data_IF_181804018662
#
_entry.id   IF_181804018662
#
_cell.length_a   1.000
_cell.length_b   1.000
_cell.length_c   1.000
_cell.angle_alpha   90.00
_cell.angle_beta   90.00
_cell.angle_gamma   90.00
#
_symmetry.space_group_name_H-M   'P 1'
#
loop_
_entity.id
_entity.type
_entity.pdbx_description
1 polymer ?
#
# COMPACT_ATOMS: atom_id res chain seq x y z
N UNK A 1 -18.60 1.90 -19.38
CA UNK A 1 -17.88 1.99 -18.31
C UNK A 1 -17.99 0.40 -17.61
N UNK A 2 -17.86 -0.83 -17.85
CA UNK A 2 -18.36 -1.98 -17.42
C UNK A 2 -17.46 -2.16 -15.72
N UNK A 3 -18.50 -2.26 -14.72
CA UNK A 3 -17.65 -2.08 -13.99
C UNK A 3 -17.69 -3.03 -13.57
N UNK A 4 -16.32 -3.46 -12.90
CA UNK A 4 -15.96 -4.79 -12.14
C UNK A 4 -16.73 -5.24 -11.71
N UNK A 5 -17.13 -6.50 -12.42
CA UNK A 5 -18.02 -7.57 -11.47
C UNK A 5 -18.26 -7.90 -10.13
N UNK A 6 -19.22 -7.59 -9.20
CA UNK A 6 -19.59 -7.59 -7.76
C UNK A 6 -19.01 -8.37 -7.12
N UNK A 7 -18.19 -8.02 -6.80
CA UNK A 7 -17.11 -8.80 -5.84
C UNK A 7 -17.27 -8.63 -4.30
N UNK A 8 -17.81 -9.18 -3.67
CA UNK A 8 -18.32 -8.64 -1.92
C UNK A 8 -16.79 -7.63 -1.16
N UNK A 9 -16.59 -7.00 -1.64
CA UNK A 9 -15.14 -6.06 -0.82
C UNK A 9 -15.12 -6.98 0.43
N UNK A 10 -14.26 -7.30 0.23
CA UNK A 10 -13.72 -7.68 1.89
C UNK A 10 -13.11 -6.02 2.45
N UNK A 11 -14.24 -5.73 3.22
CA UNK A 11 -14.21 -4.23 3.52
C UNK A 11 -14.41 -5.26 5.75
N UNK A 12 -12.83 -4.81 6.36
CA UNK A 12 -13.22 -4.49 7.68
C UNK A 12 -13.66 -3.34 8.38
N UNK A 13 -14.34 -3.38 8.88
CA UNK A 13 -14.99 -2.24 9.83
C UNK A 13 -14.80 -2.46 11.22
N UNK A 14 -14.83 -1.22 12.02
CA UNK A 14 -14.05 -1.13 13.49
C UNK A 14 -14.67 0.48 13.86
N UNK A 15 -15.27 0.47 15.09
CA UNK A 15 -15.54 2.06 15.28
C UNK A 15 -17.09 2.11 14.99
N UNK A 16 -17.79 3.33 15.75
CA UNK A 16 -18.96 3.62 15.31
C UNK A 16 -19.01 4.01 14.20
N UNK A 17 -20.22 4.17 13.40
CA UNK A 17 -20.75 4.28 11.93
C UNK A 17 -20.67 5.65 12.40
N UNK A 18 -21.39 6.80 13.31
CA UNK A 18 -20.85 8.21 13.58
C UNK A 18 -19.99 8.80 13.89
N UNK A 19 -18.93 7.66 13.74
CA UNK A 19 -17.57 8.86 14.29
C UNK A 19 -16.66 8.93 12.99
N UNK A 20 -15.89 9.87 12.53
CA UNK A 20 -15.04 10.35 11.40
C UNK A 20 -14.38 9.28 10.57
N UNK A 21 -14.57 9.25 9.07
CA UNK A 21 -14.17 8.06 9.00
C UNK A 21 -12.29 7.92 8.44
N UNK A 22 -12.10 6.46 8.61
CA UNK A 22 -10.72 6.51 7.97
C UNK A 22 -10.97 4.99 7.26
N UNK A 23 -10.06 5.22 5.56
CA UNK A 23 -10.31 4.19 4.67
C UNK A 23 -8.85 3.99 4.90
N UNK A 24 -8.29 2.45 5.33
CA UNK A 24 -6.70 1.98 5.14
C UNK A 24 -7.24 1.42 4.06
N UNK A 25 -5.90 1.00 3.16
CA UNK A 25 -5.61 0.34 2.22
C UNK A 25 -4.42 0.18 2.01
N UNK A 26 -4.10 -1.42 2.06
CA UNK A 26 -2.84 -2.52 2.00
C UNK A 26 -2.34 -2.06 0.85
N UNK A 27 -0.75 -2.59 0.99
CA UNK A 27 0.23 -2.81 -0.05
C UNK A 27 0.04 -3.73 -1.37
N UNK A 28 1.04 -4.26 -1.86
CA UNK A 28 1.14 -5.38 -2.85
C UNK A 28 1.59 -6.23 -1.25
N UNK A 29 1.08 -7.31 -1.80
CA UNK A 29 0.61 -8.60 -1.14
C UNK A 29 0.04 -8.56 0.34
N UNK A 30 -0.71 -6.87 0.94
CA UNK A 30 -0.98 -7.30 2.02
C UNK A 30 -2.64 -7.64 1.51
N UNK A 31 -3.51 -7.36 3.06
CA UNK A 31 -5.14 -7.45 2.59
C UNK A 31 -5.55 -6.41 3.84
N UNK A 32 -7.03 -6.85 3.82
CA UNK A 32 -7.71 -5.74 5.11
C UNK A 32 -7.07 -6.07 6.22
N UNK A 33 -6.97 -7.71 6.79
CA UNK A 33 -6.49 -7.90 8.23
C UNK A 33 -5.22 -7.21 8.56
N UNK A 34 -4.23 -6.78 7.51
CA UNK A 34 -2.88 -6.33 7.97
C UNK A 34 -2.82 -5.35 9.13
N UNK A 35 -4.15 -4.15 8.79
CA UNK A 35 -4.82 -3.15 9.39
C UNK A 35 -5.46 -2.99 10.76
N UNK A 36 -5.68 -4.20 11.24
CA UNK A 36 -6.18 -5.06 12.57
C UNK A 36 -5.48 -4.26 13.63
N UNK A 37 -3.91 -4.38 13.71
CA UNK A 37 -3.55 -3.50 15.22
C UNK A 37 -3.37 -1.91 15.20
N UNK A 38 -3.59 -1.45 13.75
CA UNK A 38 -3.57 0.61 13.89
C UNK A 38 -5.21 0.79 14.04
N UNK A 39 -6.20 -0.59 13.40
CA UNK A 39 -7.35 -0.34 13.77
C UNK A 39 -8.13 -0.30 15.19
N UNK A 40 -7.20 -1.08 15.77
CA UNK A 40 -7.64 -1.06 17.36
C UNK A 40 -7.26 -0.21 18.22
N UNK A 41 -6.06 0.81 17.60
CA UNK A 41 -6.22 2.55 18.16
C UNK A 41 -6.67 3.00 17.73
N UNK A 42 -7.66 3.14 16.72
CA UNK A 42 -8.41 4.08 16.22
C UNK A 42 -9.55 3.62 16.39
N UNK A 43 -10.16 2.78 16.46
CA UNK A 43 -11.42 2.32 16.49
C UNK A 43 -12.65 3.07 17.73
N UNK A 44 -11.47 3.49 18.77
CA UNK A 44 -12.10 4.18 19.79
C UNK A 44 -13.10 5.08 19.47
N UNK A 45 -12.68 6.29 18.24
CA UNK A 45 -12.72 7.64 17.94
C UNK A 45 -12.94 7.85 16.95
N UNK A 46 -12.79 7.20 15.85
CA UNK A 46 -12.86 6.81 14.75
C UNK A 46 -13.57 5.78 13.86
N UNK A 47 -14.37 5.51 13.09
CA UNK A 47 -15.13 4.39 11.80
C UNK A 47 -13.73 4.41 11.21
N UNK A 48 -13.12 2.91 11.47
CA UNK A 48 -11.99 2.68 10.33
C UNK A 48 -12.73 1.83 9.28
N UNK A 49 -12.34 1.60 7.88
CA UNK A 49 -12.71 0.83 7.27
C UNK A 49 -11.39 0.22 6.70
N UNK A 50 -11.14 -0.97 6.71
CA UNK A 50 -9.84 -1.26 5.78
C UNK A 50 -10.32 -2.41 4.86
N UNK A 51 -10.08 -2.04 3.32
CA UNK A 51 -10.25 -2.66 2.08
C UNK A 51 -8.89 -3.64 1.58
N UNK A 52 -9.88 -5.14 1.23
CA UNK A 52 -9.05 -5.81 -0.06
C UNK A 52 -8.97 -4.99 -1.04
N UNK A 53 -7.71 -4.83 -1.55
CA UNK A 53 -7.84 -4.57 -2.90
C UNK A 53 -7.81 -5.53 -3.81
N UNK A 54 -8.94 -5.22 -4.90
CA UNK A 54 -9.00 -6.21 -6.15
C UNK A 54 -7.81 -7.04 -6.87
N UNK A 55 -7.54 -8.17 -7.22
CA UNK A 55 -6.70 -9.28 -7.05
C UNK A 55 -5.84 -9.69 -5.80
N UNK A 56 -5.87 -9.19 -4.43
CA UNK A 56 -5.47 -9.64 -3.50
C UNK A 56 -6.49 -10.08 -2.74
N UNK A 57 -5.98 -11.27 -1.83
CA UNK A 57 -6.71 -12.49 -1.39
C UNK A 57 -7.67 -13.04 -2.31
N UNK A 58 -8.87 -13.48 -2.04
CA UNK A 58 -10.08 -14.32 -2.77
C UNK A 58 -10.43 -13.59 -4.30
N UNK A 59 -10.11 -12.32 -4.12
CA UNK A 59 -11.03 -11.52 -5.39
C UNK A 59 -10.11 -11.17 -6.35
N UNK A 60 -10.55 -12.26 -7.13
CA UNK A 60 -10.90 -12.51 -8.36
C UNK A 60 -11.14 -11.30 -9.30
N UNK A 61 -10.08 -10.72 -10.53
CA UNK A 61 -11.05 -9.44 -11.14
C UNK A 61 -10.74 -9.92 -12.87
N UNK A 62 -11.60 -9.70 -13.03
CA UNK A 62 -11.26 -9.97 -14.77
C UNK A 62 -11.29 -8.62 -15.32
N UNK A 63 -10.05 -8.85 -16.13
CA UNK A 63 -9.21 -8.01 -16.86
C UNK A 63 -7.72 -7.12 -16.28
N UNK A 64 -7.39 -6.09 -16.19
CA UNK A 64 -6.10 -5.43 -16.38
C UNK A 64 -6.40 -4.12 -15.44
N UNK A 65 -6.43 -4.45 -13.79
CA UNK A 65 -7.35 -3.41 -13.22
C UNK A 65 -6.02 -2.19 -12.94
N UNK A 66 -6.28 -0.87 -13.00
CA UNK A 66 -5.28 0.51 -13.21
C UNK A 66 -6.01 1.09 -11.59
N UNK A 67 -4.82 1.96 -11.36
CA UNK A 67 -5.14 3.06 -10.57
C UNK A 67 -6.59 3.68 -10.30
N UNK A 68 -7.08 4.15 -11.99
CA UNK A 68 -8.26 4.73 -11.72
C UNK A 68 -9.86 3.63 -11.10
N UNK A 69 -9.47 2.47 -12.11
CA UNK A 69 -10.44 1.39 -11.26
C UNK A 69 -10.35 0.98 -9.89
N UNK A 70 -9.34 1.09 -9.31
CA UNK A 70 -9.34 0.61 -8.12
C UNK A 70 -9.81 1.73 -7.09
N UNK A 71 -9.00 3.07 -7.39
CA UNK A 71 -9.82 4.39 -6.84
C UNK A 71 -12.02 4.44 -6.88
N UNK A 72 -12.05 4.00 -8.09
CA UNK A 72 -13.55 3.81 -8.53
C UNK A 72 -14.50 2.74 -7.52
N UNK A 73 -13.66 1.64 -7.33
CA UNK A 73 -13.85 0.89 -6.18
C UNK A 73 -13.55 1.24 -5.45
N UNK A 74 -12.71 1.62 -4.35
CA UNK A 74 -12.93 1.65 -3.24
C UNK A 74 -14.09 3.33 -2.65
N UNK A 75 -14.11 4.36 -4.03
CA UNK A 75 -14.94 5.06 -3.85
C UNK A 75 -16.38 4.54 -3.40
N UNK A 76 -16.79 3.62 -4.36
CA UNK A 76 -18.25 2.69 -4.39
C UNK A 76 -18.15 2.18 -2.89
N UNK A 77 -17.60 1.53 -2.35
CA UNK A 77 -17.66 1.05 -1.38
C UNK A 77 -17.51 1.93 -0.18
N UNK A 78 -16.62 2.97 0.21
CA UNK A 78 -16.82 4.23 1.38
C UNK A 78 -18.20 4.75 1.02
N UNK A 79 -18.91 5.24 -0.53
CA UNK A 79 -20.00 5.41 0.22
C UNK A 79 -21.64 4.70 -0.02
N UNK A 80 -21.19 2.94 -0.66
CA UNK A 80 -22.06 2.40 0.12
C UNK A 80 -22.35 2.06 1.44
N UNK A 81 -21.32 2.05 2.14
CA UNK A 81 -20.79 2.17 3.40
C UNK A 81 -21.77 3.61 4.49
N UNK A 82 -21.90 4.40 3.39
CA UNK A 82 -22.35 5.53 4.17
C UNK A 82 -21.95 6.63 4.72
N UNK A 83 -20.28 7.08 3.80
CA UNK A 83 -19.22 7.41 4.62
C UNK A 83 -19.36 8.37 3.40
N UNK A 84 -19.52 9.65 3.64
CA UNK A 84 -19.80 11.27 2.48
C UNK A 84 -18.22 11.49 2.63
N UNK A 85 -17.24 11.25 3.77
CA UNK A 85 -15.55 11.86 3.61
C UNK A 85 -15.27 11.32 4.63
N UNK A 86 -14.09 11.17 4.59
CA UNK A 86 -12.67 10.38 4.55
C UNK A 86 -11.45 10.55 4.70
N UNK A 87 -10.53 10.07 5.79
CA UNK A 87 -8.93 9.90 5.58
C UNK A 87 -8.87 8.73 5.05
N UNK A 88 -8.03 8.87 3.70
CA UNK A 88 -7.64 8.25 2.91
C UNK A 88 -5.86 7.62 3.57
N UNK A 89 -5.74 6.70 4.23
CA UNK A 89 -4.47 5.80 4.45
C UNK A 89 -4.16 4.98 3.45
N UNK A 90 -3.03 4.92 3.30
CA UNK A 90 -2.52 3.94 2.04
C UNK A 90 -0.90 3.55 2.60
N UNK A 91 -0.77 2.07 2.24
CA UNK A 91 0.68 2.11 2.06
C UNK A 91 1.43 1.44 0.38
N UNK A 92 2.08 1.74 0.52
CA UNK A 92 3.01 1.53 -1.17
C UNK A 92 1.80 1.56 -2.40
N UNK A 93 1.41 0.34 -2.81
CA UNK A 93 0.11 0.37 -3.96
C UNK A 93 -0.73 1.48 -3.18
N UNK A 94 -1.16 0.89 -2.19
CA UNK A 94 -2.49 1.52 -1.43
C UNK A 94 -2.24 2.98 -1.28
N UNK A 95 -0.59 3.44 -1.45
CA UNK A 95 -0.61 5.16 -1.24
C UNK A 95 -0.98 5.60 -2.56
N UNK A 96 -0.87 4.83 -3.48
CA UNK A 96 -1.22 5.23 -5.10
C UNK A 96 -2.22 5.57 -5.29
N UNK A 97 -3.24 4.37 -5.21
CA UNK A 97 -4.58 4.18 -5.26
C UNK A 97 -5.23 5.22 -4.15
N UNK A 98 -4.78 5.77 -2.80
CA UNK A 98 -5.22 7.04 -2.11
C UNK A 98 -5.24 8.15 -2.46
N UNK A 99 -3.78 8.86 -3.39
CA UNK A 99 -3.71 9.55 -4.22
C UNK A 99 -4.69 9.85 -5.45
N UNK A 100 -4.78 8.55 -6.17
CA UNK A 100 -5.65 8.26 -7.71
C UNK A 100 -6.97 8.55 -7.00
N UNK A 101 -7.29 8.25 -6.11
CA UNK A 101 -8.81 8.38 -4.90
C UNK A 101 -9.28 9.81 -4.65
N UNK A 102 -8.08 10.62 -4.38
CA UNK A 102 -8.25 11.66 -3.83
C UNK A 102 -8.34 12.83 -4.98
N UNK A 103 -7.68 12.32 -6.47
CA UNK A 103 -8.06 13.04 -7.51
C UNK A 103 -9.47 12.94 -7.95
N UNK A 104 -9.80 11.55 -8.10
CA UNK A 104 -10.92 10.94 -8.70
C UNK A 104 -12.20 11.60 -8.21
N UNK A 105 -12.14 11.55 -6.86
CA UNK A 105 -13.15 11.90 -5.58
C UNK A 105 -13.17 12.65 -4.46
N UNK A 106 -12.70 14.15 -5.19
CA UNK A 106 -12.64 15.45 -4.68
C UNK A 106 -13.36 15.37 -3.07
N UNK A 107 -14.36 15.52 -3.32
CA UNK A 107 -14.72 15.66 -2.25
C UNK A 107 -15.52 14.75 -1.14
N UNK A 108 -14.87 13.37 -1.72
CA UNK A 108 -15.22 11.97 -0.58
C UNK A 108 -13.70 12.00 -0.18
N UNK A 109 -12.67 12.46 -0.47
CA UNK A 109 -11.22 12.69 0.41
C UNK A 109 -11.28 13.99 1.37
N UNK A 110 -11.12 14.09 2.28
CA UNK A 110 -10.41 15.13 3.25
C UNK A 110 -9.38 15.26 3.51
N UNK A 111 -8.10 14.04 3.45
CA UNK A 111 -6.50 13.92 3.27
C UNK A 111 -6.37 13.01 2.92
N UNK A 112 -5.24 12.73 2.53
CA UNK A 112 -4.23 11.28 2.02
C UNK A 112 -3.53 11.73 2.87
N UNK A 113 -3.24 10.10 3.43
CA UNK A 113 -1.83 9.57 4.43
C UNK A 113 -1.21 8.94 3.52
N UNK A 114 0.28 8.81 2.81
CA UNK A 114 0.85 7.92 1.85
C UNK A 114 2.09 7.26 2.97
N UNK A 115 2.10 6.01 3.15
CA UNK A 115 2.92 5.57 3.96
C UNK A 115 3.80 4.48 2.45
N UNK A 116 5.31 5.02 2.49
CA UNK A 116 6.34 4.92 1.76
C UNK A 116 5.63 5.14 0.31
N UNK A 117 4.67 5.76 -0.15
CA UNK A 117 4.76 5.74 -1.55
C UNK A 117 4.52 7.37 -2.22
N UNK A 118 5.65 7.44 -3.12
CA UNK A 118 5.37 8.73 -4.10
C UNK A 118 4.81 9.10 -5.10
N UNK A 119 3.57 10.28 -4.87
CA UNK A 119 3.10 10.79 -5.95
C UNK A 119 3.08 10.21 -7.54
N UNK A 120 2.69 9.66 -8.29
CA UNK A 120 2.40 9.58 -9.19
C UNK A 120 3.29 10.63 -10.57
N UNK A 121 3.40 11.83 -10.40
CA UNK A 121 4.31 12.38 -10.90
C UNK A 121 5.96 12.59 -10.66
N UNK A 122 6.25 12.07 -9.79
CA UNK A 122 7.83 11.32 -9.42
C UNK A 122 8.07 10.21 -10.49
N UNK A 123 9.21 10.84 -11.62
CA UNK A 123 10.16 9.30 -11.94
C UNK A 123 10.73 8.71 -11.00
N UNK A 124 10.99 7.66 -11.20
CA UNK A 124 11.41 6.74 -10.20
C UNK A 124 12.27 5.81 -11.29
N UNK A 125 13.49 6.46 -12.06
CA UNK A 125 13.76 4.89 -13.03
C UNK A 125 14.28 4.01 -12.62
N UNK A 126 14.67 3.71 -11.26
CA UNK A 126 15.88 3.01 -10.72
C UNK A 126 14.48 2.16 -10.01
N UNK A 127 13.78 2.13 -9.58
CA UNK A 127 12.45 1.86 -8.80
C UNK A 127 11.62 1.06 -10.03
N UNK A 128 11.21 1.95 -11.05
CA UNK A 128 10.86 1.19 -12.12
C UNK A 128 11.31 -0.12 -12.69
N UNK A 129 12.71 0.28 -12.96
CA UNK A 129 13.52 -0.90 -13.59
C UNK A 129 13.26 -2.17 -12.19
N UNK A 130 13.58 -2.16 -11.28
CA UNK A 130 14.09 -3.00 -9.91
C UNK A 130 12.09 -3.86 -10.07
N UNK A 131 10.99 -3.09 -10.04
CA UNK A 131 10.07 -3.35 -9.98
C UNK A 131 9.62 -4.09 -11.57
N UNK A 132 10.19 -3.78 -12.49
CA UNK A 132 10.18 -4.91 -13.79
C UNK A 132 10.64 -6.29 -13.47
N UNK A 133 11.61 -5.67 -12.97
CA UNK A 133 12.37 -7.22 -12.84
C UNK A 133 11.91 -8.26 -11.83
N UNK A 134 11.30 -7.67 -11.21
CA UNK A 134 10.54 -8.05 -9.56
C UNK A 134 9.46 -8.71 -9.80
N UNK A 135 8.30 -8.15 -11.11
CA UNK A 135 7.15 -8.57 -11.57
C UNK A 135 7.35 -10.05 -11.92
N UNK A 136 8.59 -9.94 -13.67
CA UNK A 136 8.83 -10.89 -14.07
C UNK A 136 9.67 -11.79 -13.43
N UNK A 137 10.57 -11.88 -12.56
CA UNK A 137 10.72 -13.14 -11.23
C UNK A 137 9.32 -13.75 -10.29
N UNK A 138 8.38 -12.73 -9.98
CA UNK A 138 7.52 -13.21 -9.20
C UNK A 138 6.31 -13.95 -10.21
N UNK A 139 5.77 -13.58 -11.35
CA UNK A 139 5.84 -14.09 -12.41
C UNK A 139 5.72 -15.51 -12.80
N UNK A 140 6.98 -15.69 -12.95
CA UNK A 140 7.85 -17.37 -12.88
C UNK A 140 7.71 -18.02 -12.05
N UNK A 141 7.42 -17.34 -10.40
CA UNK A 141 7.59 -18.15 -9.66
C UNK A 141 5.76 -18.65 -9.73
N UNK A 142 5.02 -17.91 -9.72
CA UNK A 142 3.28 -18.19 -9.55
C UNK A 142 3.48 -19.37 -10.86
N UNK A 143 3.80 -18.87 -11.73
CA UNK A 143 3.77 -19.67 -12.97
C UNK A 143 4.02 -21.60 -12.56
N UNK A 144 5.16 -21.27 -11.62
CA UNK A 144 6.22 -22.79 -11.36
C UNK A 144 5.17 -23.29 -9.77
N UNK A 145 4.58 -22.88 -9.14
CA UNK A 145 4.14 -22.83 -7.77
C UNK A 145 3.57 -24.64 -7.58
N UNK A 146 3.01 -25.27 -8.82
CA UNK A 146 2.36 -26.58 -8.58
C UNK A 146 3.70 -27.18 -8.26
N UNK A 147 2.98 -27.39 -6.67
CA UNK A 147 4.15 -28.72 -5.67
C UNK A 147 5.03 -27.42 -4.68
N UNK A 148 4.81 -26.29 -4.96
CA UNK A 148 5.89 -25.84 -3.93
C UNK A 148 5.41 -25.48 -2.89
N UNK A 149 6.27 -26.14 -1.41
CA UNK A 149 5.90 -25.82 -0.24
C UNK A 149 6.32 -24.37 0.68
N UNK A 150 5.49 -24.10 1.91
CA UNK A 150 5.35 -22.75 2.37
C UNK A 150 6.68 -22.70 2.94
N UNK A 151 7.71 -23.65 3.50
CA UNK A 151 8.69 -23.08 3.15
C UNK A 151 9.99 -22.82 2.46
N UNK A 152 9.61 -23.43 0.90
CA UNK A 152 10.18 -23.36 0.28
C UNK A 152 10.03 -22.02 -0.45
N UNK A 153 8.30 -21.60 -0.20
CA UNK A 153 8.27 -19.74 -0.76
C UNK A 153 8.74 -19.00 0.20
N UNK A 154 8.82 -19.28 1.55
CA UNK A 154 9.34 -18.36 2.36
C UNK A 154 10.56 -18.03 1.86
N UNK A 155 11.52 -18.97 2.08
CA UNK A 155 13.10 -19.22 1.00
C UNK A 155 13.26 -18.30 0.20
N UNK A 156 12.04 -18.61 -0.56
CA UNK A 156 12.80 -17.73 -2.23
C UNK A 156 12.33 -16.00 -1.83
N UNK A 157 11.13 -16.04 -0.93
CA UNK A 157 10.93 -14.70 -0.75
C UNK A 157 11.88 -13.96 -0.21
N UNK A 158 12.45 -14.53 0.71
CA UNK A 158 13.43 -14.04 1.67
C UNK A 158 14.78 -13.57 1.41
N UNK A 159 14.37 -14.72 0.09
CA UNK A 159 16.31 -14.24 -1.17
C UNK A 159 16.02 -13.01 -1.85
N UNK A 160 14.35 -13.52 -2.44
CA UNK A 160 14.19 -12.21 -3.43
C UNK A 160 14.19 -11.19 -2.77
N UNK A 161 14.14 -10.47 -1.22
CA UNK A 161 14.32 -9.60 -0.45
C UNK A 161 15.41 -9.13 -0.51
N UNK A 162 15.86 -9.51 0.15
CA UNK A 162 17.56 -9.65 0.14
C UNK A 162 18.23 -9.28 -1.00
N UNK A 163 17.95 -9.71 -1.66
CA UNK A 163 18.09 -9.10 -3.23
C UNK A 163 18.24 -7.86 -3.87
N UNK A 164 16.93 -7.39 -3.61
CA UNK A 164 16.33 -6.04 -3.77
C UNK A 164 16.56 -5.08 -3.02
N UNK A 165 16.96 -5.46 -1.43
CA UNK A 165 17.53 -4.37 -0.82
C UNK A 165 19.18 -4.10 -0.97
N UNK A 166 20.03 -5.28 -1.90
CA UNK A 166 21.09 -4.99 -1.70
C UNK A 166 21.78 -4.93 -3.12
N UNK A 167 20.33 -5.28 -4.32
CA UNK A 167 21.16 -5.20 -5.87
C UNK A 167 20.99 -3.62 -6.77
N UNK A 168 21.13 -2.45 -5.93
CA UNK A 168 21.57 -1.45 -6.02
C UNK A 168 23.10 -1.27 -6.56
N UNK A 169 23.75 -1.60 -7.36
CA UNK A 169 25.11 -1.96 -7.73
C UNK A 169 25.95 -2.18 -6.95
N UNK A 170 27.36 -2.89 -7.25
CA UNK A 170 28.35 -3.62 -6.77
C UNK A 170 28.93 -2.96 -5.54
N UNK A 171 28.28 -2.24 -5.38
CA UNK A 171 28.69 -0.96 -3.65
C UNK A 171 27.77 -1.88 -2.93
N UNK A 172 27.91 -3.04 -2.52
CA UNK A 172 27.63 -3.85 -0.75
C UNK A 172 26.76 -2.29 -0.33
N UNK A 173 25.82 -2.35 -0.45
CA UNK A 173 24.60 -1.86 -0.07
C UNK A 173 24.44 -2.75 1.63
N UNK A 174 25.89 -2.32 2.65
CA UNK A 174 25.76 -2.98 3.84
C UNK A 174 24.26 -2.69 4.34
N UNK A 175 23.85 -3.52 5.09
CA UNK A 175 22.62 -3.04 6.32
C UNK A 175 23.23 -2.56 6.76
N UNK A 176 22.60 -1.02 6.87
CA UNK A 176 22.70 -0.70 8.07
C UNK A 176 22.79 -1.24 9.15
N UNK A 177 23.48 -1.26 9.95
CA UNK A 177 23.94 -1.85 11.61
C UNK A 177 22.66 -2.29 12.11
N UNK A 178 21.61 -0.79 12.18
CA UNK A 178 20.51 -0.84 12.68
C UNK A 178 19.20 -1.30 11.82
N UNK A 179 19.44 -1.99 10.39
CA UNK A 179 18.12 -2.71 10.41
C UNK A 179 18.27 -4.55 10.71
N UNK A 180 16.68 -4.37 11.26
CA UNK A 180 17.00 -5.41 12.68
C UNK A 180 17.36 -6.99 11.57
N UNK A 181 18.03 -7.83 11.83
CA UNK A 181 17.86 -8.70 10.92
C UNK A 181 16.52 -9.67 10.71
N UNK A 182 16.19 -9.56 11.57
CA UNK A 182 14.58 -9.92 11.80
C UNK A 182 13.23 -9.22 10.62
N UNK A 183 13.77 -8.66 10.33
CA UNK A 183 13.09 -7.54 9.24
C UNK A 183 12.54 -8.17 7.79
N UNK A 184 13.70 -8.56 7.46
CA UNK A 184 13.31 -9.97 6.27
C UNK A 184 12.22 -11.33 6.01
N UNK A 185 12.63 -11.93 7.64
CA UNK A 185 11.29 -12.92 8.15
C UNK A 185 10.13 -12.14 8.15
N UNK A 186 9.95 -11.06 9.15
CA UNK A 186 8.62 -10.47 9.49
C UNK A 186 7.72 -10.19 8.23
N UNK A 187 8.73 -9.86 6.90
CA UNK A 187 7.82 -9.29 6.20
C UNK A 187 7.64 -10.80 5.34
N UNK A 188 8.62 -11.64 5.14
CA UNK A 188 8.34 -12.72 4.15
C UNK A 188 7.33 -13.60 4.91
N UNK A 189 7.01 -13.43 6.29
CA UNK A 189 5.67 -14.08 6.98
C UNK A 189 4.61 -13.35 6.58
N UNK A 190 4.30 -12.14 5.95
CA UNK A 190 3.38 -10.66 5.96
C UNK A 190 2.79 -11.38 4.61
N UNK A 191 4.02 -11.66 3.60
CA UNK A 191 3.22 -11.87 2.49
C UNK A 191 2.94 -13.32 2.17
N UNK A 192 3.34 -14.04 2.86
CA UNK A 192 2.94 -15.67 2.91
C UNK A 192 1.76 -15.88 3.64
N UNK A 193 1.25 -14.63 4.35
CA UNK A 193 -0.38 -15.31 4.35
C UNK A 193 -1.04 -14.87 3.65
N UNK A 194 -0.92 -14.57 2.47
CA UNK A 194 -1.49 -14.85 1.05
C UNK A 194 -1.15 -15.99 0.54
N UNK A 195 -0.69 -16.80 1.09
CA UNK A 195 -0.17 -18.19 0.58
C UNK A 195 -0.85 -19.40 1.56
N UNK A 196 -2.34 -19.78 0.83
CA UNK A 196 -2.79 -20.93 1.46
C UNK A 196 -2.95 -21.98 1.17
N UNK A 197 -3.67 -23.30 1.83
CA UNK A 197 -3.38 -24.82 1.75
C UNK A 197 -4.41 -24.99 0.74
N UNK A 198 -4.12 -25.65 -0.55
CA UNK A 198 -5.29 -25.82 -1.27
C UNK A 198 -5.44 -27.28 -1.49
N UNK A 199 -6.75 -27.80 -2.00
CA UNK A 199 -6.77 -29.15 -2.20
C UNK A 199 -5.20 -30.63 -2.95
N UNK A 200 -5.17 -29.45 -3.78
CA UNK A 200 -3.60 -29.94 -4.02
C UNK A 200 -2.34 -29.31 -4.21
N UNK A 201 -2.29 -29.16 -2.98
CA UNK A 201 -0.87 -28.47 -2.20
C UNK A 201 -1.21 -26.77 -1.81
N UNK A 202 -0.07 -25.98 -1.85
CA UNK A 202 0.15 -24.41 -1.30
C UNK A 202 -0.99 -23.44 -2.70
N UNK A 203 -1.52 -22.39 -2.61
CA UNK A 203 -1.22 -21.46 -3.83
C UNK A 203 -1.30 -20.24 -3.18
N UNK A 204 -0.83 -19.11 -3.37
CA UNK A 204 -1.28 -17.35 -3.42
C UNK A 204 -3.03 -17.50 -3.71
N UNK A 205 -3.37 -16.79 -2.68
CA UNK A 205 -4.71 -16.00 -3.10
C UNK A 205 -4.04 -14.36 -3.56
N UNK A 206 -3.47 -14.55 -4.55
CA UNK A 206 -3.04 -12.89 -5.49
C UNK A 206 -2.86 -14.10 -7.09
N UNK A 207 -4.28 -12.63 -7.84
CA UNK A 207 -4.13 -13.13 -8.84
C UNK A 207 -3.27 -12.25 -9.79
N UNK A 208 -2.24 -12.76 -10.23
CA UNK A 208 -0.81 -12.35 -10.17
C UNK A 208 -0.51 -11.59 -11.64
N UNK A 209 -1.96 -11.83 -13.04
CA UNK A 209 -1.98 -10.95 -13.77
C UNK A 209 -2.29 -9.65 -13.70
N UNK A 210 -3.59 -9.72 -12.36
CA UNK A 210 -3.56 -8.57 -12.50
C UNK A 210 -3.24 -7.66 -11.72
N UNK A 211 -2.78 -8.61 -10.58
CA UNK A 211 -1.82 -7.63 -9.56
C UNK A 211 -0.68 -7.19 -10.32
N UNK A 212 0.03 -7.34 -11.43
CA UNK A 212 1.22 -7.37 -12.02
C UNK A 212 1.10 -6.16 -12.94
N UNK A 213 -0.56 -6.04 -13.81
CA UNK A 213 -0.94 -4.78 -14.26
C UNK A 213 -0.85 -3.74 -13.14
N UNK A 214 -1.42 -3.85 -12.40
CA UNK A 214 -1.83 -2.71 -11.23
C UNK A 214 -0.75 -2.35 -10.44
N UNK A 215 0.49 -3.21 -10.41
CA UNK A 215 1.54 -2.38 -10.06
C UNK A 215 2.47 -1.75 -10.68
N UNK A 216 2.54 -2.11 -12.65
CA UNK A 216 3.26 -1.36 -13.70
C UNK A 216 2.58 0.03 -13.54
N UNK A 217 0.85 -0.11 -13.53
CA UNK A 217 0.31 1.29 -13.74
C UNK A 217 0.16 1.95 -12.61
N UNK A 218 0.92 1.59 -11.42
CA UNK A 218 0.79 2.28 -9.88
C UNK A 218 2.31 2.61 -10.13
N UNK A 219 3.46 2.23 -10.45
CA UNK A 219 4.56 2.64 -10.77
C UNK A 219 4.81 3.79 -12.04
N UNK A 220 4.38 3.58 -12.57
CA UNK A 220 4.12 4.93 -14.00
C UNK A 220 4.05 6.06 -13.72
N UNK A 221 4.82 6.92 -14.34
CA UNK A 221 4.77 8.19 -14.10
C UNK A 221 3.75 8.42 -14.95
N UNK A 222 3.14 9.76 -14.07
CA UNK A 222 1.67 10.56 -15.04
C UNK A 222 1.70 11.72 -14.73
N UNK A 223 1.82 12.59 -15.90
CA UNK A 223 1.41 13.97 -15.76
C UNK A 223 0.25 14.37 -15.54
N UNK A 224 -0.42 14.38 -14.50
CA UNK A 224 -1.53 14.69 -13.74
C UNK A 224 -1.47 15.91 -13.01
N UNK A 225 -2.76 16.65 -12.94
CA UNK A 225 -2.92 17.62 -11.81
C UNK A 225 -2.94 17.41 -10.72
N UNK A 226 -2.17 18.39 -9.97
CA UNK A 226 -2.07 18.06 -8.18
C UNK A 226 -2.87 17.99 -7.55
N UNK A 227 -3.67 17.22 -6.58
CA UNK A 227 -4.48 16.82 -6.01
C UNK A 227 -4.31 18.21 -4.49
N UNK A 228 -6.01 18.73 -4.30
CA UNK A 228 -6.10 20.01 -3.66
C UNK A 228 -5.98 19.49 -1.96
N UNK A 229 -6.34 17.81 -1.90
CA UNK A 229 -6.39 17.53 -0.48
C UNK A 229 -4.91 17.56 0.18
N UNK A 230 -4.99 18.20 1.63
CA UNK A 230 -3.65 17.70 2.61
C UNK A 230 -2.70 16.53 2.13
N UNK A 231 -1.57 16.36 2.14
CA UNK A 231 -0.75 15.15 1.87
C UNK A 231 0.05 14.77 2.90
N UNK A 232 0.06 14.02 3.67
CA UNK A 232 1.20 13.54 4.70
C UNK A 232 1.74 12.31 4.19
N UNK A 233 3.24 12.03 3.51
CA UNK A 233 4.11 11.34 3.49
C UNK A 233 4.94 10.67 4.42
N UNK A 234 4.68 9.86 4.89
CA UNK A 234 5.53 9.09 5.54
C UNK A 234 6.64 8.24 4.91
N UNK A 235 7.46 8.51 5.07
CA UNK A 235 8.42 7.30 4.61
C UNK A 235 9.74 7.28 5.31
N UNK A 236 10.47 5.65 5.03
CA UNK A 236 11.71 5.06 5.00
C UNK A 236 12.90 5.92 4.79
N UNK A 237 13.67 6.16 5.57
CA UNK A 237 14.68 6.77 5.76
C UNK A 237 15.77 5.71 4.92
N UNK A 238 15.80 4.36 4.80
CA UNK A 238 16.66 3.16 3.83
C UNK A 238 15.42 3.21 3.08
N UNK A 239 14.34 3.24 2.63
CA UNK A 239 13.44 2.95 1.78
C UNK A 239 14.13 2.95 0.33
N UNK A 240 14.38 3.06 -0.98
CA UNK A 240 13.94 3.15 -2.15
C UNK A 240 12.95 4.17 -2.77
N UNK A 241 12.25 3.77 -1.98
CA UNK A 241 10.37 3.95 -3.02
C UNK A 241 10.32 5.74 -2.28
N UNK A 242 10.90 6.32 -1.65
CA UNK A 242 10.49 7.94 -1.27
C UNK A 242 12.01 8.36 -0.97
N UNK A 243 13.19 7.50 -1.57
CA UNK A 243 14.34 8.08 -1.82
C UNK A 243 14.19 9.65 -2.77
N UNK A 244 14.96 10.93 -1.74
CA UNK A 244 15.19 12.38 -2.63
C UNK A 244 13.64 12.97 -2.68
N UNK A 245 12.57 12.31 -1.68
CA UNK A 245 11.01 13.50 -1.88
C UNK A 245 11.35 14.25 -0.77
N UNK A 246 11.26 15.32 -0.96
CA UNK A 246 10.91 16.38 0.25
C UNK A 246 9.87 17.37 -0.09
N UNK A 247 9.80 17.84 0.92
CA UNK A 247 8.37 18.76 1.17
C UNK A 247 8.81 19.53 -0.30
N UNK A 248 9.80 20.30 -0.23
CA UNK A 248 10.20 21.10 -1.09
C UNK A 248 10.21 21.04 -2.67
N UNK A 249 10.78 19.50 -2.60
CA UNK A 249 10.38 19.09 -4.10
C UNK A 249 8.97 18.54 -4.85
N UNK A 250 7.88 18.43 -3.46
CA UNK A 250 6.26 18.37 -3.43
C UNK A 250 5.72 19.70 -4.26
N UNK A 251 6.49 20.76 -3.39
CA UNK A 251 5.65 21.80 -3.41
C UNK A 251 6.02 22.46 -5.14
N UNK A 252 7.55 22.14 -4.82
CA UNK A 252 7.50 23.12 -6.78
C UNK A 252 7.16 21.98 -7.87
N UNK A 253 6.85 21.14 -7.25
CA UNK A 253 5.81 20.47 -8.64
C UNK A 253 4.65 20.47 -8.46
N UNK A 254 4.15 21.22 -7.40
CA UNK A 254 2.74 21.75 -7.65
C UNK A 254 1.69 20.30 -6.79
N UNK A 255 2.47 19.34 -6.18
CA UNK A 255 1.96 17.91 -6.04
C UNK A 255 0.32 18.42 -5.02
N UNK A 256 0.68 19.11 -3.60
CA UNK A 256 -0.24 19.40 -2.92
C UNK A 256 -0.39 21.23 -2.43
N UNK A 257 -0.68 21.65 -2.24
CA UNK A 257 -0.41 23.07 -1.51
C UNK A 257 -0.09 22.82 -0.25
N UNK A 258 -0.69 21.71 0.58
CA UNK A 258 -0.74 21.55 2.29
C UNK A 258 0.15 19.79 1.95
N UNK A 259 1.33 20.02 1.85
CA UNK A 259 2.02 18.85 1.76
C UNK A 259 2.81 18.72 3.19
N UNK A 260 3.11 17.64 3.92
CA UNK A 260 4.45 17.31 4.62
C UNK A 260 4.50 16.17 4.56
N UNK A 261 5.95 16.19 4.40
CA UNK A 261 6.79 14.57 5.01
C UNK A 261 7.60 14.47 5.62
N UNK A 262 7.21 13.18 6.39
CA UNK A 262 8.14 13.10 7.80
C UNK A 262 8.88 11.60 6.95
N UNK A 263 10.11 11.78 7.55
CA UNK A 263 11.25 10.65 7.57
C UNK A 263 11.52 9.87 8.72
N UNK A 264 11.13 8.65 8.58
CA UNK A 264 11.59 7.91 9.46
C UNK A 264 13.35 7.26 9.60
N UNK A 265 14.08 7.72 10.15
CA UNK A 265 15.17 7.32 10.09
C UNK A 265 15.54 5.89 10.75
N UNK A 266 16.49 5.31 10.05
CA UNK A 266 16.46 3.61 9.74
C UNK A 266 16.01 2.96 9.26
N UNK A 267 14.33 3.43 9.68
CA UNK A 267 13.22 2.24 8.68
C UNK A 267 13.38 2.15 7.56
N UNK A 268 12.74 1.20 6.65
CA UNK A 268 12.51 0.95 5.58
C UNK A 268 10.99 1.27 5.04
N UNK A 269 10.47 -0.20 4.23
CA UNK A 269 9.25 0.33 3.58
C UNK A 269 7.83 -0.20 4.50
N UNK A 270 8.11 -0.65 5.56
CA UNK A 270 7.03 -1.24 6.21
C UNK A 270 6.81 -0.63 7.47
N UNK A 271 6.85 0.49 7.62
CA UNK A 271 6.29 1.58 8.90
C UNK A 271 5.88 1.60 9.52
N UNK A 272 4.34 1.36 8.94
CA UNK A 272 2.89 0.61 9.50
C UNK A 272 2.78 -0.49 10.60
N UNK A 273 3.89 -1.56 10.32
CA UNK A 273 4.00 -2.63 10.99
C UNK A 273 5.22 -2.17 12.19
N UNK A 274 6.28 -1.47 11.68
CA UNK A 274 7.42 -1.49 13.08
C UNK A 274 7.14 -0.24 13.52
N UNK A 275 6.63 0.91 13.25
CA UNK A 275 6.07 1.86 14.07
C UNK A 275 5.13 2.23 14.39
N UNK A 276 3.95 1.66 14.22
CA UNK A 276 2.76 1.79 14.19
C UNK A 276 2.24 2.84 15.24
N UNK A 277 2.62 2.79 16.47
CA UNK A 277 2.47 3.91 17.21
C UNK A 277 2.81 5.64 16.96
N UNK A 278 3.63 5.51 16.34
CA UNK A 278 4.09 6.92 15.53
C UNK A 278 3.40 7.03 14.60
N UNK A 279 3.19 6.25 13.60
CA UNK A 279 2.53 6.14 12.37
C UNK A 279 1.00 6.70 12.99
N UNK A 280 -0.05 6.24 14.22
CA UNK A 280 -1.14 6.35 14.09
C UNK A 280 -0.97 8.02 15.12
N UNK A 281 -0.09 8.14 16.04
CA UNK A 281 -0.18 9.52 16.42
C UNK A 281 -0.10 10.49 15.31
N UNK A 282 0.77 10.39 14.41
CA UNK A 282 0.50 11.62 12.83
C UNK A 282 -0.80 11.14 12.54
N UNK A 283 -1.38 10.27 12.29
CA UNK A 283 -2.80 9.75 11.10
C UNK A 283 -3.31 11.44 12.37
N UNK A 284 -3.64 11.24 13.42
CA UNK A 284 -4.38 11.82 14.71
C UNK A 284 -4.24 13.34 14.27
N UNK A 285 -2.78 13.62 14.00
CA UNK A 285 -3.12 15.28 13.65
C UNK A 285 -3.52 15.54 12.49
N UNK A 286 -4.00 14.79 12.12
CA UNK A 286 -4.99 15.04 10.42
C UNK A 286 -6.82 14.85 10.58
N UNK A 287 -6.34 14.40 11.57
CA UNK A 287 -8.00 13.80 11.89
C UNK A 287 -8.96 14.59 13.18
N UNK A 288 -10.01 15.43 12.59
CA UNK A 288 -11.02 16.24 13.44
C UNK A 288 -11.18 15.07 14.71
N UNK A 289 -11.27 16.26 15.63
CA UNK A 289 -10.89 15.66 17.43
C UNK A 289 -11.88 15.24 17.23
N UNK A 290 -11.99 13.42 17.55
CA UNK A 290 -13.43 12.42 17.70
C UNK A 290 -14.58 13.48 18.79
N UNK A 291 -15.70 13.46 18.21
CA UNK A 291 -16.45 13.85 19.21
C UNK A 291 -16.67 12.94 20.78
N UNK A 292 -16.17 13.62 21.36
CA UNK A 292 -15.83 12.60 23.11
C UNK A 292 -17.35 12.32 23.65
#
# INVERSE_FOLDING_TARGET
MQLLGRYPADIRAWGRTTNPAIVLLHGLYGKATDWIPIAQLLESSYRVLAFCLPCHADGMVDGAPTLVSMAAYIAEGVLSGGVERCVVVGHSLGGRVAMQLAMDYPELVAAVVSIDAPPPTFRMPRVESMMHERIARLAAAWQSQAGCGRLAMKLFMLKSYQCRCYEGEPARIDFPEHCPRELPEAVADFILRNYVQAQEGWRWQLYWPGVSSLVLDGIGYREQLPFVQPLLLLKGGVSPYCAGVTEELLHSRGVAEHCRVVQFAGEGHFLHIHRRGEVVALLKTLLPSGAS
#
